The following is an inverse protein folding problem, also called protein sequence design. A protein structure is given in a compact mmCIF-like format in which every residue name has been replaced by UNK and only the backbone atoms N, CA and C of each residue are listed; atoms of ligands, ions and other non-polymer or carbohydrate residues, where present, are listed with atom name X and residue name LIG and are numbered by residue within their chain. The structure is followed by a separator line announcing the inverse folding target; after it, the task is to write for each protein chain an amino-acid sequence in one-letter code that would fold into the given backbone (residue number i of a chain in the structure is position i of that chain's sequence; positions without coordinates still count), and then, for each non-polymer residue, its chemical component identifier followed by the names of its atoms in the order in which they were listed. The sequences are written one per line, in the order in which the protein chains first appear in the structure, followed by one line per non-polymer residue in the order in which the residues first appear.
data_IF_214688871024
#
_entry.id   IF_214688871024
#
_cell.length_a   1.000
_cell.length_b   1.000
_cell.length_c   1.000
_cell.angle_alpha   90.00
_cell.angle_beta   90.00
_cell.angle_gamma   90.00
#
_symmetry.space_group_name_H-M   'P 1'
#
loop_
_entity.id
_entity.type
_entity.pdbx_description
1 polymer ?
#
# COMPACT_ATOMS: atom_id res chain seq x y z
N UNK A 1 -3.65 32.57 3.56
CA UNK A 1 -2.70 31.73 4.49
C UNK A 1 -2.46 30.60 3.41
N UNK A 2 -1.44 29.70 3.20
CA UNK A 2 -0.22 28.58 2.73
C UNK A 2 -0.74 27.54 3.32
N UNK A 3 -0.70 26.53 2.80
CA UNK A 3 -0.58 25.10 3.37
C UNK A 3 0.52 24.82 4.68
N UNK A 4 1.71 25.64 5.01
CA UNK A 4 2.53 25.46 6.16
C UNK A 4 1.63 26.30 7.13
N UNK A 5 0.48 26.70 6.88
CA UNK A 5 -0.33 27.35 8.13
C UNK A 5 -1.00 26.79 8.69
N UNK A 6 -1.62 25.38 7.94
CA UNK A 6 -2.49 24.17 8.23
C UNK A 6 -1.70 22.99 8.44
N UNK A 7 -0.74 22.63 8.14
CA UNK A 7 0.26 21.72 8.59
C UNK A 7 1.55 21.84 8.36
N UNK A 8 2.23 21.70 9.85
CA UNK A 8 3.30 22.76 9.33
C UNK A 8 4.48 21.38 9.29
N UNK A 9 3.94 20.05 8.99
CA UNK A 9 4.97 19.15 8.72
C UNK A 9 4.92 18.60 7.26
N UNK A 10 5.76 18.59 6.49
CA UNK A 10 5.88 18.02 5.33
C UNK A 10 5.09 16.81 5.15
N UNK A 11 4.72 16.52 4.31
CA UNK A 11 3.69 15.10 3.87
C UNK A 11 4.53 14.23 4.05
N UNK A 12 4.23 13.17 4.48
CA UNK A 12 4.72 11.92 5.42
C UNK A 12 5.21 10.90 4.01
N UNK A 13 3.75 10.97 3.21
CA UNK A 13 3.76 10.29 2.15
C UNK A 13 4.84 10.49 0.99
N UNK A 14 5.11 12.10 0.52
CA UNK A 14 6.32 12.48 -0.29
C UNK A 14 7.10 12.12 -0.20
N UNK A 15 7.79 12.56 1.55
CA UNK A 15 8.81 12.15 2.26
C UNK A 15 9.25 10.68 1.59
N UNK A 16 8.16 9.51 1.60
CA UNK A 16 8.67 8.11 1.55
C UNK A 16 8.98 7.94 0.22
N UNK A 17 8.31 8.50 -0.98
CA UNK A 17 7.82 8.79 -2.26
C UNK A 17 9.50 9.30 -2.70
N UNK A 18 9.88 10.41 -2.15
CA UNK A 18 11.46 10.74 -2.14
C UNK A 18 12.46 9.97 -1.61
N UNK A 19 12.32 9.02 -1.11
CA UNK A 19 13.47 7.98 0.02
C UNK A 19 13.14 7.24 -0.85
N UNK A 20 12.35 6.18 -1.54
CA UNK A 20 12.05 5.34 -1.78
C UNK A 20 11.50 5.30 -3.62
N UNK A 21 12.90 5.73 -4.55
CA UNK A 21 12.67 6.11 -5.92
C UNK A 21 12.06 5.07 -6.44
N UNK A 22 11.61 4.99 -7.61
CA UNK A 22 11.23 3.58 -8.38
C UNK A 22 12.57 3.22 -9.15
N UNK A 23 12.14 2.24 -8.61
CA UNK A 23 13.08 0.58 -9.49
C UNK A 23 12.62 0.48 -11.17
N UNK A 24 13.86 -0.18 -11.58
CA UNK A 24 13.28 -1.24 -12.81
C UNK A 24 12.09 -1.86 -12.57
N UNK A 25 12.41 -2.67 -11.23
CA UNK A 25 11.33 -3.59 -10.94
C UNK A 25 10.52 -3.31 -9.96
N UNK A 26 9.33 -3.42 -10.16
CA UNK A 26 8.46 -2.87 -9.59
C UNK A 26 7.95 -3.62 -8.02
N UNK A 27 8.71 -4.83 -7.88
CA UNK A 27 8.69 -5.66 -6.03
C UNK A 27 9.93 -4.96 -6.20
N UNK A 28 10.36 -4.57 -4.90
CA UNK A 28 11.17 -4.39 -4.52
C UNK A 28 12.15 -5.88 -3.69
N UNK A 29 13.75 -6.02 -3.92
CA UNK A 29 13.93 -7.29 -3.14
C UNK A 29 13.77 -7.33 -1.66
N UNK A 30 14.69 -6.18 -1.09
CA UNK A 30 14.38 -5.43 0.46
C UNK A 30 14.88 -4.04 -0.29
N UNK A 31 14.12 -2.94 0.47
CA UNK A 31 14.20 -1.86 1.10
C UNK A 31 15.73 -1.61 1.95
N UNK A 32 16.27 -0.72 1.90
CA UNK A 32 17.85 -0.66 2.27
C UNK A 32 17.99 -0.66 3.77
N UNK A 33 18.16 -2.11 3.98
CA UNK A 33 17.65 -2.25 5.63
C UNK A 33 18.52 -1.35 6.78
N UNK A 34 19.43 -0.71 6.13
CA UNK A 34 20.38 0.43 6.91
C UNK A 34 19.44 1.92 6.86
N UNK A 35 18.45 2.04 5.73
CA UNK A 35 17.51 3.01 6.19
C UNK A 35 16.35 3.02 7.45
N UNK A 36 16.82 3.91 8.20
CA UNK A 36 15.56 3.74 9.72
C UNK A 36 14.65 5.10 9.34
N UNK A 37 14.67 5.77 8.55
CA UNK A 37 14.23 7.44 8.41
C UNK A 37 13.73 7.93 6.80
N UNK A 38 13.13 7.79 6.69
CA UNK A 38 11.54 7.55 6.70
C UNK A 38 11.62 6.05 7.17
N UNK A 39 11.32 5.34 8.39
CA UNK A 39 11.11 3.67 8.19
C UNK A 39 9.44 3.41 7.15
N UNK A 40 10.09 2.07 6.42
CA UNK A 40 8.96 2.44 5.43
C UNK A 40 9.09 0.44 4.93
N UNK A 41 7.86 -0.34 5.22
CA UNK A 41 7.96 -1.61 4.72
C UNK A 41 7.27 -1.55 3.57
N UNK A 42 8.23 -1.25 2.52
CA UNK A 42 7.68 -1.02 1.21
C UNK A 42 7.65 -2.68 0.22
N UNK A 43 6.44 -2.55 -0.28
CA UNK A 43 5.65 -3.70 -0.76
C UNK A 43 5.99 -3.79 -2.63
N UNK A 44 5.55 -2.27 -3.02
CA UNK A 44 5.63 -2.13 -4.11
C UNK A 44 5.87 -0.91 -4.99
N UNK A 45 6.75 -0.62 -5.69
CA UNK A 45 7.71 0.73 -6.26
C UNK A 45 7.58 0.61 -7.72
N UNK A 46 6.74 2.01 -8.07
CA UNK A 46 6.35 1.72 -9.54
C UNK A 46 6.61 3.31 -10.14
N UNK A 47 6.93 3.50 -11.05
CA UNK A 47 6.91 5.16 -11.51
C UNK A 47 6.01 6.12 -10.74
N UNK A 48 4.50 5.36 -10.82
CA UNK A 48 3.31 6.62 -10.14
C UNK A 48 3.04 5.81 -8.95
N UNK A 49 3.04 4.68 -8.58
CA UNK A 49 2.56 3.91 -7.53
C UNK A 49 3.63 3.37 -6.74
N UNK A 50 3.33 3.60 -5.42
CA UNK A 50 3.89 2.97 -4.08
C UNK A 50 3.02 1.86 -3.40
N UNK A 51 3.31 0.97 -2.29
CA UNK A 51 2.75 0.41 -1.37
C UNK A 51 3.53 -0.10 -0.77
N UNK A 52 2.93 -0.15 0.87
CA UNK A 52 3.63 -0.37 2.09
C UNK A 52 2.92 -0.44 2.84
N UNK A 53 3.46 -1.40 4.30
CA UNK A 53 2.33 -1.36 5.19
C UNK A 53 2.04 -0.16 6.40
N UNK A 54 0.97 -0.05 6.76
CA UNK A 54 0.94 1.05 7.76
C UNK A 54 1.55 0.72 8.90
N UNK A 55 1.92 1.59 9.78
CA UNK A 55 2.83 1.56 10.52
C UNK A 55 1.44 1.97 12.22
N UNK A 56 0.59 2.33 12.01
CA UNK A 56 -0.20 2.09 12.72
C UNK A 56 -1.65 1.07 12.04
N UNK A 57 -1.67 -0.22 11.92
CA UNK A 57 -2.30 -1.24 11.57
C UNK A 57 -3.77 -1.52 12.17
N UNK A 58 -4.91 -1.55 11.69
CA UNK A 58 -6.33 -1.53 11.78
C UNK A 58 -5.90 -3.68 12.06
N UNK A 59 -5.40 -4.35 11.23
CA UNK A 59 -5.14 -5.45 11.06
C UNK A 59 -3.99 -5.72 10.71
N UNK A 60 -3.32 -6.97 10.75
CA UNK A 60 -1.92 -7.88 10.10
C UNK A 60 -2.79 -7.39 8.92
N UNK A 61 -1.34 -7.56 7.69
CA UNK A 61 -1.29 -7.11 6.49
C UNK A 61 -2.03 -6.07 6.20
N UNK A 62 -1.99 -4.68 6.82
CA UNK A 62 -2.82 -3.44 6.39
C UNK A 62 -1.90 -2.88 5.58
N UNK A 63 -2.27 -2.74 4.64
CA UNK A 63 -1.19 -2.60 3.08
C UNK A 63 -1.87 -0.63 2.98
N UNK A 64 -1.02 0.27 2.71
CA UNK A 64 -1.44 1.59 2.04
C UNK A 64 -1.31 1.19 0.47
N UNK A 65 -1.74 1.37 -0.61
CA UNK A 65 -1.37 1.54 -1.60
C UNK A 65 -1.71 3.50 -2.28
N UNK A 66 -0.46 4.29 -2.29
CA UNK A 66 -0.38 5.68 -2.22
C UNK A 66 0.16 5.93 -3.66
N UNK A 67 0.05 7.03 -4.30
CA UNK A 67 0.92 7.96 -5.58
C UNK A 67 1.92 8.41 -4.69
N UNK A 68 2.94 8.52 -6.06
CA UNK A 68 3.94 8.93 -5.85
C UNK A 68 3.80 10.77 -5.94
N UNK A 69 3.41 11.32 -7.06
CA UNK A 69 2.69 12.78 -6.75
C UNK A 69 2.16 13.07 -5.90
N UNK A 70 1.81 13.89 -4.98
CA UNK A 70 0.85 14.80 -4.14
C UNK A 70 -0.36 15.37 -4.74
N UNK A 71 -1.37 14.22 -5.01
CA UNK A 71 -2.71 14.62 -4.83
C UNK A 71 -3.07 14.69 -3.47
N UNK A 72 -3.76 15.71 -2.95
CA UNK A 72 -4.44 16.12 -1.67
C UNK A 72 -5.81 14.67 -2.04
N UNK A 73 -6.70 14.86 -2.73
CA UNK A 73 -8.11 13.79 -2.75
C UNK A 73 -8.03 12.81 -4.47
N UNK A 74 -8.99 12.20 -4.22
CA UNK A 74 -9.23 11.65 -5.70
C UNK A 74 -9.36 12.48 -6.85
N UNK A 75 -9.93 13.53 -6.77
CA UNK A 75 -10.43 14.01 -7.62
C UNK A 75 -9.43 14.67 -8.58
N UNK A 76 -8.20 15.63 -7.51
CA UNK A 76 -7.11 15.87 -8.03
C UNK A 76 -6.09 15.27 -8.95
N UNK A 77 -6.93 13.76 -9.03
CA UNK A 77 -5.98 13.08 -10.32
C UNK A 77 -6.67 13.40 -11.79
N UNK A 78 -8.01 13.96 -11.55
CA UNK A 78 -8.63 14.51 -13.10
C UNK A 78 -8.22 16.09 -13.12
N UNK A 79 -8.58 16.61 -11.84
CA UNK A 79 -8.77 17.73 -12.06
C UNK A 79 -7.80 18.54 -10.87
N UNK A 80 -6.09 18.92 -10.80
CA UNK A 80 -5.30 19.35 -10.03
C UNK A 80 -5.82 20.40 -9.46
N UNK A 81 -5.86 19.98 -8.01
CA UNK A 81 -5.95 21.16 -7.54
C UNK A 81 -4.40 21.75 -7.07
N UNK A 82 -4.62 23.40 -7.01
CA UNK A 82 -3.07 23.97 -6.50
C UNK A 82 -2.34 23.59 -5.93
N UNK A 83 -2.17 22.93 -4.84
CA UNK A 83 -1.78 21.80 -4.38
C UNK A 83 -1.03 20.74 -4.74
N UNK A 84 -1.76 20.52 -5.74
CA UNK A 84 -1.38 19.15 -6.32
C UNK A 84 -0.57 19.40 -8.07
N UNK A 85 -0.40 20.94 -8.37
CA UNK A 85 -0.12 21.69 -9.19
C UNK A 85 2.11 22.20 -9.27
N UNK A 86 2.16 21.86 -7.53
CA UNK A 86 3.93 21.83 -6.95
C UNK A 86 4.71 20.98 -7.53
N UNK A 87 5.08 21.02 -9.06
CA UNK A 87 5.96 20.09 -9.59
C UNK A 87 5.48 19.70 -10.54
N UNK A 88 4.43 20.13 -11.67
CA UNK A 88 4.06 19.26 -12.50
C UNK A 88 3.44 20.39 -13.88
N UNK A 89 4.42 20.72 -14.62
CA UNK A 89 3.66 21.89 -15.51
C UNK A 89 2.51 21.13 -16.67
N UNK A 90 2.10 21.59 -17.83
CA UNK A 90 1.33 21.25 -18.78
C UNK A 90 1.23 19.82 -18.60
N UNK A 91 2.18 19.19 -18.68
CA UNK A 91 2.26 17.89 -18.59
C UNK A 91 1.44 17.43 -17.20
N UNK A 92 0.88 17.79 -15.89
CA UNK A 92 0.22 17.14 -14.77
C UNK A 92 -1.13 16.90 -15.38
N UNK A 93 -1.61 17.23 -16.08
CA UNK A 93 -3.52 16.51 -16.41
C UNK A 93 -3.12 14.88 -16.96
N UNK A 94 -2.18 14.47 -17.36
CA UNK A 94 -1.63 13.21 -18.15
C UNK A 94 -0.69 12.32 -17.48
N UNK A 95 -0.24 13.36 -16.69
CA UNK A 95 0.57 12.15 -15.64
C UNK A 95 -0.70 11.81 -14.46
N UNK A 96 -1.63 12.82 -14.12
CA UNK A 96 -3.06 12.42 -12.74
C UNK A 96 -3.64 11.24 -13.60
N UNK A 97 -3.88 11.36 -15.08
CA UNK A 97 -4.96 10.42 -15.91
C UNK A 97 -4.35 8.72 -15.67
N UNK A 98 -2.93 9.05 -16.16
CA UNK A 98 -1.98 7.69 -15.71
C UNK A 98 -1.57 7.19 -14.68
N UNK A 99 -1.13 8.08 -13.50
CA UNK A 99 -1.49 7.72 -11.92
C UNK A 99 -3.04 7.00 -11.89
N UNK A 100 -3.84 7.74 -12.37
CA UNK A 100 -5.23 7.22 -11.96
C UNK A 100 -5.21 5.98 -12.66
N UNK A 101 -4.76 5.71 -13.94
CA UNK A 101 -4.54 4.34 -14.30
C UNK A 101 -3.75 2.90 -13.48
N UNK A 102 -2.46 3.38 -13.13
CA UNK A 102 -1.85 3.14 -12.21
C UNK A 102 -2.36 2.43 -11.22
N UNK A 103 -3.00 3.06 -10.39
CA UNK A 103 -3.85 2.89 -9.46
C UNK A 103 -5.13 1.83 -9.17
N UNK A 104 -5.90 2.03 -10.48
CA UNK A 104 -6.69 0.58 -10.87
C UNK A 104 -6.15 -0.30 -11.43
N UNK A 105 -4.96 -0.35 -12.14
CA UNK A 105 -4.06 -2.10 -12.31
C UNK A 105 -3.58 -2.62 -11.39
N UNK A 106 -2.97 -1.52 -9.90
CA UNK A 106 -2.24 -2.16 -8.91
C UNK A 106 -2.99 -2.56 -7.94
N UNK A 107 -4.22 -2.12 -7.75
CA UNK A 107 -5.20 -2.27 -6.74
C UNK A 107 -5.35 -3.69 -6.44
N UNK A 108 -5.90 -4.60 -7.78
CA UNK A 108 -6.41 -5.99 -7.92
C UNK A 108 -5.08 -6.47 -7.46
N UNK A 109 -4.00 -6.55 -8.16
CA UNK A 109 -3.11 -7.07 -8.15
C UNK A 109 -2.37 -7.06 -6.78
N UNK A 110 -2.61 -6.16 -5.71
CA UNK A 110 -2.37 -5.80 -4.37
C UNK A 110 -2.88 -6.30 -3.46
N UNK A 111 -4.12 -6.53 -4.27
CA UNK A 111 -5.41 -6.96 -3.31
C UNK A 111 -5.65 -8.79 -3.26
N UNK A 112 -4.63 -9.43 -4.05
CA UNK A 112 -4.59 -10.85 -4.71
C UNK A 112 -3.56 -11.56 -3.84
N UNK A 113 -2.47 -10.63 -3.59
CA UNK A 113 -1.15 -10.82 -2.76
C UNK A 113 -1.34 -10.76 -1.29
N UNK A 114 -2.66 -9.60 -0.40
CA UNK A 114 -2.60 -9.23 0.69
C UNK A 114 -3.89 -11.04 0.64
N UNK A 115 -4.46 -11.43 -0.25
CA UNK A 115 -5.24 -12.57 0.01
C UNK A 115 -4.60 -13.93 0.27
N UNK A 116 -3.24 -13.90 -0.49
CA UNK A 116 -2.41 -14.78 -0.67
C UNK A 116 -1.21 -14.70 0.66
N UNK A 117 -0.94 -13.99 0.76
CA UNK A 117 -0.02 -13.73 2.04
C UNK A 117 -0.72 -14.39 3.68
N UNK A 118 -1.53 -13.44 3.43
CA UNK A 118 -2.05 -13.38 4.42
C UNK A 118 -3.14 -14.68 5.02
N UNK A 119 -3.67 -15.44 3.66
CA UNK A 119 -4.74 -16.61 3.75
C UNK A 119 -6.36 -15.93 4.37
N UNK A 120 -6.49 -14.73 4.12
CA UNK A 120 -7.55 -14.27 4.12
C UNK A 120 -8.40 -13.61 2.90
N UNK A 121 -9.56 -14.52 3.09
CA UNK A 121 -10.46 -14.10 1.71
C UNK A 121 -11.21 -12.87 1.95
N UNK A 122 -11.07 -12.37 3.28
CA UNK A 122 -12.67 -10.99 3.25
C UNK A 122 -11.91 -9.96 3.54
N UNK A 123 -11.45 -9.00 2.61
CA UNK A 123 -10.43 -7.57 2.86
C UNK A 123 -11.70 -6.19 2.42
N UNK A 124 -11.58 -5.30 3.22
CA UNK A 124 -11.73 -3.41 2.78
C UNK A 124 -11.15 -3.04 1.73
N UNK A 125 -11.28 -2.27 0.67
CA UNK A 125 -10.95 -1.27 -0.02
C UNK A 125 -11.17 0.31 0.69
N UNK A 126 -10.85 1.37 1.25
CA UNK A 126 -10.75 2.23 2.13
C UNK A 126 -10.13 3.04 0.99
N UNK A 127 -10.96 4.54 1.11
CA UNK A 127 -9.82 5.83 0.56
C UNK A 127 -11.14 6.97 0.78
N UNK A 128 -10.25 7.96 1.71
CA UNK A 128 -11.00 8.71 1.90
C UNK A 128 -10.58 10.43 1.32
N UNK A 129 -11.96 10.88 1.32
CA UNK A 129 -11.34 12.62 1.23
C UNK A 129 -11.84 13.46 1.60
N UNK A 130 -10.51 14.15 2.28
CA UNK A 130 -11.19 15.48 3.18
C UNK A 130 -11.18 14.87 4.62
N UNK A 131 -10.64 15.55 5.51
CA UNK A 131 -10.91 15.64 7.12
C UNK A 131 -11.96 15.16 7.72
N UNK A 132 -13.46 15.47 6.97
CA UNK A 132 -14.62 15.02 7.33
C UNK A 132 -15.07 14.00 7.12
N UNK A 133 -14.45 13.07 6.11
CA UNK A 133 -14.58 11.77 5.55
C UNK A 133 -12.93 10.87 6.29
N UNK A 134 -12.53 11.70 7.53
CA UNK A 134 -11.40 10.90 8.09
C UNK A 134 -10.14 10.80 7.44
N UNK A 135 -9.90 11.82 6.44
CA UNK A 135 -8.23 11.55 5.92
C UNK A 135 -7.68 12.34 6.92
N UNK A 136 -6.47 11.51 7.30
CA UNK A 136 -5.64 12.31 8.24
C UNK A 136 -4.59 12.83 7.53
N UNK A 137 -3.70 11.90 6.52
CA UNK A 137 -2.77 12.32 5.56
C UNK A 137 -3.18 12.99 4.10
N UNK A 138 -3.70 14.39 3.85
CA UNK A 138 -3.75 14.72 2.94
C UNK A 138 -3.19 14.39 1.44
N UNK A 139 -2.80 13.52 1.21
CA UNK A 139 -2.29 12.23 0.46
C UNK A 139 -3.06 11.00 -0.58
N UNK A 140 -3.82 11.08 -1.58
CA UNK A 140 -4.52 9.89 -2.16
C UNK A 140 -4.15 8.23 -1.73
N UNK A 141 -4.41 7.91 -0.96
CA UNK A 141 -3.68 6.75 -0.41
C UNK A 141 -5.18 5.51 -0.12
N UNK A 142 -5.21 4.34 -0.70
CA UNK A 142 -6.09 3.49 -0.75
C UNK A 142 -5.44 2.15 0.82
N UNK A 143 -6.19 2.49 1.62
CA UNK A 143 -6.27 0.81 2.37
C UNK A 143 -6.76 -0.12 2.10
N UNK A 144 -6.33 -1.58 2.01
CA UNK A 144 -6.41 -2.77 2.10
C UNK A 144 -6.58 -3.66 3.33
N UNK A 145 -7.40 -3.34 3.94
CA UNK A 145 -7.53 -4.11 5.48
C UNK A 145 -8.25 -5.74 5.09
N UNK A 146 -7.09 -6.81 5.66
CA UNK A 146 -7.95 -7.82 5.85
C UNK A 146 -8.74 -8.10 6.78
N UNK A 147 -9.53 -9.01 7.06
CA UNK A 147 -10.88 -9.29 7.99
C UNK A 147 -10.88 -10.59 8.85
N UNK A 148 -10.03 -10.31 9.72
CA UNK A 148 -9.60 -11.65 10.17
C UNK A 148 -10.98 -11.78 11.64
N UNK A 149 -11.76 -13.46 11.10
CA UNK A 149 -12.49 -13.90 12.17
C UNK A 149 -13.05 -14.56 13.57
N UNK A 150 -12.79 -13.98 14.75
CA UNK A 150 -12.72 -14.39 15.60
C UNK A 150 -13.64 -15.49 15.46
N UNK A 151 -12.77 -17.06 16.40
CA UNK A 151 -13.33 -18.36 16.17
C UNK A 151 -13.58 -19.19 15.15
N UNK A 152 -12.89 -18.63 13.80
CA UNK A 152 -13.41 -19.43 12.49
C UNK A 152 -11.87 -20.18 12.64
N UNK A 153 -11.65 -21.36 12.60
CA UNK A 153 -10.61 -22.28 11.96
C UNK A 153 -10.20 -21.61 10.46
N UNK A 154 -9.18 -21.02 9.86
CA UNK A 154 -8.93 -20.68 9.03
C UNK A 154 -8.73 -22.10 8.06
N UNK A 155 -9.44 -22.30 7.06
CA UNK A 155 -9.14 -23.53 6.53
C UNK A 155 -7.90 -23.43 5.68
N UNK A 156 -6.86 -24.37 5.86
CA UNK A 156 -5.27 -24.48 5.30
C UNK A 156 -5.76 -25.01 3.87
N UNK A 157 -6.30 -24.54 3.50
CA UNK A 157 -6.15 -24.86 1.85
C UNK A 157 -4.75 -24.49 1.50
N UNK A 158 -4.24 -25.16 1.04
CA UNK A 158 -2.59 -25.26 0.34
C UNK A 158 -1.85 -23.60 0.00
N UNK A 159 -1.68 -23.38 1.23
CA UNK A 159 -0.25 -22.10 1.06
C UNK A 159 0.27 -22.02 2.36
N UNK A 160 1.60 -22.43 2.23
CA UNK A 160 2.34 -22.38 3.39
C UNK A 160 2.68 -21.00 4.08
N UNK A 161 1.41 -20.91 5.04
CA UNK A 161 1.17 -19.93 5.75
C UNK A 161 1.81 -20.80 7.28
N UNK A 162 2.50 -20.51 7.99
CA UNK A 162 2.65 -21.28 9.69
C UNK A 162 1.78 -20.35 10.24
N UNK A 163 0.48 -21.18 10.50
CA UNK A 163 -0.74 -20.76 11.46
C UNK A 163 -0.20 -20.67 12.93
N UNK A 164 1.42 -21.17 13.35
CA UNK A 164 1.59 -20.28 14.56
C UNK A 164 2.12 -18.99 14.99
N UNK A 165 2.28 -18.50 13.39
CA UNK A 165 2.27 -16.88 13.56
C UNK A 165 1.02 -15.77 13.42
N UNK A 166 0.22 -16.64 12.62
CA UNK A 166 -1.02 -15.71 13.24
C UNK A 166 -2.27 -16.13 14.37
N UNK A 167 -1.70 -17.03 15.33
CA UNK A 167 -1.93 -17.33 16.47
C UNK A 167 -1.14 -16.66 17.31
N UNK A 168 0.12 -16.13 17.55
CA UNK A 168 0.64 -14.84 18.33
C UNK A 168 -0.15 -13.40 17.92
N UNK A 169 -0.28 -12.84 16.91
CA UNK A 169 -0.83 -12.07 16.11
C UNK A 169 -2.34 -12.17 17.27
N UNK A 170 -3.63 -12.86 17.00
CA UNK A 170 -4.34 -12.76 17.84
C UNK A 170 -4.45 -12.83 19.52
N UNK A 171 -3.45 -12.73 19.95
CA UNK A 171 -2.93 -12.80 21.41
C UNK A 171 -2.98 -11.50 21.67
N UNK A 172 -2.47 -10.69 20.39
CA UNK A 172 -2.00 -8.90 21.17
C UNK A 172 -3.02 -7.84 20.96
N UNK A 173 -3.98 -8.68 20.07
CA UNK A 173 -4.83 -7.45 19.25
C UNK A 173 -5.87 -7.29 20.27
N UNK A 174 -5.61 -7.30 21.85
CA UNK A 174 -7.31 -7.10 22.41
C UNK A 174 -6.48 -5.58 23.06
N UNK A 175 -6.83 -4.13 22.11
CA UNK A 175 -6.48 -3.08 22.71
C UNK A 175 -6.40 -2.06 21.38
N UNK A 176 -6.40 -0.94 21.82
CA UNK A 176 -6.35 0.51 21.16
C UNK A 176 -5.09 0.39 20.27
N UNK A 177 -5.20 0.88 18.80
CA UNK A 177 -4.11 0.63 17.68
C UNK A 177 -3.17 0.90 18.17
N UNK A 178 -1.94 -0.29 17.91
CA UNK A 178 -0.68 -0.08 18.34
C UNK A 178 0.22 -0.21 17.35
N UNK A 179 1.37 0.27 17.52
CA UNK A 179 2.22 0.67 16.19
C UNK A 179 2.80 -0.51 15.66
N UNK A 180 2.81 -0.86 14.46
CA UNK A 180 4.01 -2.34 13.81
C UNK A 180 5.43 -2.60 14.18
N UNK A 181 5.15 -3.80 14.88
CA UNK A 181 6.43 -3.95 15.46
C UNK A 181 7.27 -3.99 13.75
N UNK A 182 8.73 -3.70 14.42
CA UNK A 182 9.33 -3.51 13.04
C UNK A 182 9.80 -5.40 12.73
N UNK A 183 10.19 -6.18 13.44
CA UNK A 183 10.72 -7.56 13.29
C UNK A 183 9.72 -8.26 12.27
N UNK A 184 7.95 -8.00 12.54
CA UNK A 184 7.00 -8.51 12.29
C UNK A 184 7.00 -8.00 11.11
N UNK A 185 7.26 -6.50 10.58
CA UNK A 185 6.60 -5.59 9.48
C UNK A 185 7.99 -6.53 8.76
N UNK A 186 9.03 -6.36 9.24
CA UNK A 186 9.86 -6.78 7.90
C UNK A 186 9.87 -8.73 7.25
N UNK A 187 8.99 -9.73 8.08
CA UNK A 187 8.79 -10.24 7.83
C UNK A 187 7.31 -10.86 7.04
N UNK A 188 6.52 -9.75 7.62
CA UNK A 188 5.12 -9.42 6.78
C UNK A 188 5.23 -9.12 5.28
N UNK A 189 6.37 -7.87 5.13
CA UNK A 189 6.59 -7.37 4.03
C UNK A 189 7.33 -8.32 2.76
N UNK A 190 8.55 -9.27 3.59
CA UNK A 190 8.65 -10.34 3.34
C UNK A 190 7.52 -10.91 2.44
N UNK A 191 6.89 -12.14 3.20
CA UNK A 191 5.64 -12.73 2.69
C UNK A 191 5.10 -12.09 1.48
N UNK A 192 4.77 -10.94 1.72
CA UNK A 192 3.73 -10.04 1.00
C UNK A 192 4.59 -9.67 -0.24
N UNK A 193 5.74 -9.52 -0.50
CA UNK A 193 6.90 -9.03 -1.55
C UNK A 193 6.89 -10.54 -2.42
N UNK A 194 6.90 -11.52 -2.15
CA UNK A 194 6.38 -12.61 -2.39
C UNK A 194 5.66 -13.02 -2.98
N UNK A 195 4.88 -12.90 -2.28
CA UNK A 195 3.27 -13.20 -3.14
C UNK A 195 3.29 -12.35 -4.26
N UNK A 196 3.16 -11.03 -4.47
CA UNK A 196 3.22 -10.30 -5.28
C UNK A 196 4.02 -10.75 -6.61
N UNK A 197 5.00 -11.39 -6.30
CA UNK A 197 6.10 -11.84 -7.18
C UNK A 197 5.30 -13.18 -8.37
N UNK A 198 4.38 -14.09 -7.34
CA UNK A 198 3.67 -14.85 -7.73
C UNK A 198 2.67 -14.41 -8.74
N UNK A 199 1.91 -13.82 -7.84
CA UNK A 199 0.29 -13.17 -8.65
C UNK A 199 0.80 -12.59 -9.69
N UNK A 200 1.94 -11.62 -10.05
CA UNK A 200 2.16 -10.91 -11.61
C UNK A 200 3.02 -11.95 -12.64
N UNK A 201 3.59 -13.06 -12.08
CA UNK A 201 4.05 -14.11 -12.92
C UNK A 201 3.35 -15.41 -13.14
N UNK A 202 2.09 -14.80 -12.54
CA UNK A 202 1.11 -16.02 -13.03
C UNK A 202 0.04 -15.37 -14.31
N UNK A 203 -0.09 -13.97 -14.08
CA UNK A 203 -1.02 -13.08 -15.34
C UNK A 203 0.15 -13.47 -16.56
N UNK A 204 1.03 -13.14 -16.21
CA UNK A 204 2.02 -12.98 -17.78
C UNK A 204 2.27 -14.58 -17.80
N UNK A 205 2.17 -15.44 -17.64
CA UNK A 205 1.73 -16.97 -18.15
C UNK A 205 0.13 -17.18 -18.66
N UNK A 206 -0.81 -16.89 -18.15
CA UNK A 206 -1.96 -16.82 -18.49
C UNK A 206 -1.94 -15.70 -19.87
N UNK A 207 -2.02 -14.56 -19.82
CA UNK A 207 -1.68 -13.65 -21.09
C UNK A 207 -1.20 -14.13 -22.05
N UNK A 208 -0.14 -15.21 -21.81
CA UNK A 208 1.07 -15.60 -22.98
C UNK A 208 -0.21 -17.04 -23.90
N UNK A 209 -1.18 -17.34 -22.67
CA UNK A 209 -1.49 -18.54 -23.27
C UNK A 209 -2.98 -18.23 -24.48
N UNK A 210 -3.65 -16.87 -24.22
CA UNK A 210 -4.56 -16.38 -24.86
C UNK A 210 -4.08 -15.88 -25.98
N UNK A 211 -3.36 -16.03 -26.62
CA UNK A 211 -2.75 -15.21 -27.73
C UNK A 211 -2.30 -16.73 -29.19
N UNK A 212 -2.68 -17.97 -29.13
CA UNK A 212 -2.57 -18.51 -29.90
C UNK A 212 -4.11 -19.24 -30.61
#
# INVERSE_FOLDING_TARGET
MSLQDHYPISCPFCTISTSYPASHSPIPNSPDPERISPQCHLLLSTPHVLAFLDILPIAPGHILLTTRNHYEKLADLHTPSEQSKEGSGEGGKEEGKETARQLGEWLPIVSAALVRATGIEDWNVVQNNGVRAAQVVPHVHFHLIPRYQEGRKEVANKGNVDVGMLKSWRMFGRGAREELDDDEGVDLARVLRESLRTVIGEETREGGKSRL
#
